data_IF_851547328599
#
_entry.id   IF_851547328599
#
_cell.length_a   1.000
_cell.length_b   1.000
_cell.length_c   1.000
_cell.angle_alpha   90.00
_cell.angle_beta   90.00
_cell.angle_gamma   90.00
#
_symmetry.space_group_name_H-M   'P 1'
#
loop_
_entity.id
_entity.type
_entity.pdbx_description
1 polymer ?
#
# COMPACT_ATOMS: atom_id res chain seq x y z
N UNK A 1 8.65 -17.08 -14.67
CA UNK A 1 8.27 -16.10 -13.53
C UNK A 1 7.05 -17.12 -12.44
N UNK A 2 6.22 -17.23 -12.78
CA UNK A 2 4.82 -18.34 -11.67
C UNK A 2 5.71 -19.25 -11.24
N UNK A 3 6.30 -20.07 -12.23
CA UNK A 3 6.86 -21.43 -11.45
C UNK A 3 8.07 -21.32 -10.62
N UNK A 4 8.77 -20.13 -11.01
CA UNK A 4 10.00 -19.50 -9.84
C UNK A 4 9.30 -19.17 -8.33
N UNK A 5 8.28 -18.41 -8.75
CA UNK A 5 7.52 -18.07 -7.46
C UNK A 5 7.29 -19.16 -6.69
N UNK A 6 6.38 -19.68 -7.51
CA UNK A 6 5.58 -21.46 -6.85
C UNK A 6 7.08 -21.91 -6.34
N UNK A 7 8.27 -22.40 -6.81
CA UNK A 7 9.01 -22.73 -6.19
C UNK A 7 9.59 -22.32 -4.80
N UNK A 8 9.45 -20.60 -4.83
CA UNK A 8 9.84 -20.15 -3.72
C UNK A 8 9.22 -20.34 -2.59
N UNK A 9 8.11 -20.26 -3.04
CA UNK A 9 6.82 -20.41 -1.83
C UNK A 9 6.97 -21.67 -1.52
N UNK A 10 7.44 -22.99 -2.02
CA UNK A 10 7.41 -24.06 -1.25
C UNK A 10 8.66 -24.59 -0.58
N UNK A 11 9.65 -23.38 -1.11
CA UNK A 11 11.13 -23.23 -0.24
C UNK A 11 10.76 -22.62 0.86
N UNK A 12 10.23 -21.75 0.83
CA UNK A 12 9.96 -20.49 2.47
C UNK A 12 9.29 -20.81 3.03
N UNK A 13 7.64 -21.30 2.85
CA UNK A 13 6.81 -21.35 3.49
C UNK A 13 6.93 -21.62 4.86
N UNK A 14 7.82 -22.31 5.64
CA UNK A 14 8.47 -22.08 6.82
C UNK A 14 8.81 -20.71 7.21
N UNK A 15 8.83 -19.77 6.51
CA UNK A 15 9.41 -18.63 7.16
C UNK A 15 8.66 -17.43 7.78
N UNK A 16 6.72 -18.15 8.09
CA UNK A 16 6.06 -17.99 8.48
C UNK A 16 5.21 -19.01 9.10
N UNK A 17 4.48 -19.36 9.98
CA UNK A 17 3.65 -20.00 10.36
C UNK A 17 2.06 -20.25 10.21
N UNK A 18 1.56 -18.84 9.76
CA UNK A 18 0.12 -18.67 9.62
C UNK A 18 0.23 -17.40 8.80
N UNK A 19 -0.94 -17.34 7.98
CA UNK A 19 -1.60 -16.06 7.20
C UNK A 19 -2.91 -16.13 7.14
N UNK A 20 -3.83 -14.84 7.16
CA UNK A 20 -4.68 -14.14 7.36
C UNK A 20 -4.85 -13.61 5.78
N UNK A 21 -3.68 -13.44 4.87
CA UNK A 21 -3.85 -12.43 3.57
C UNK A 21 -2.99 -12.83 3.18
N UNK A 22 -3.42 -12.22 1.89
CA UNK A 22 -2.58 -13.25 0.02
C UNK A 22 -2.64 -11.51 -0.75
N UNK A 23 -1.42 -11.45 -1.06
CA UNK A 23 -1.97 -10.01 -1.52
C UNK A 23 -0.48 -10.17 -3.02
N UNK A 24 -1.58 -9.99 -3.99
CA UNK A 24 -0.90 -9.88 -5.74
C UNK A 24 -0.69 -8.53 -5.63
N UNK A 25 0.79 -8.06 -5.89
CA UNK A 25 0.95 -6.54 -5.82
C UNK A 25 2.34 -6.56 -6.46
N UNK A 26 2.79 -5.00 -6.85
CA UNK A 26 3.91 -4.65 -7.24
C UNK A 26 3.62 -4.31 -8.74
N UNK A 27 4.17 -4.83 -10.01
CA UNK A 27 4.14 -4.18 -11.07
C UNK A 27 2.98 -4.24 -11.98
N UNK A 28 2.09 -5.37 -12.36
CA UNK A 28 0.85 -5.35 -12.80
C UNK A 28 0.26 -6.77 -12.60
N UNK A 29 -0.24 -7.38 -11.64
CA UNK A 29 -0.77 -8.75 -10.76
C UNK A 29 -1.76 -9.04 -12.12
N UNK A 30 -2.53 -8.26 -12.38
CA UNK A 30 -3.50 -8.24 -13.64
C UNK A 30 -3.06 -8.55 -15.05
N UNK A 31 -1.87 -8.31 -15.18
CA UNK A 31 -1.49 -9.34 -16.19
C UNK A 31 -1.07 -10.59 -15.83
N UNK A 32 -1.24 -11.30 -15.51
CA UNK A 32 -1.58 -12.69 -15.29
C UNK A 32 -2.50 -13.25 -15.43
N UNK A 33 -2.76 -14.00 -16.19
CA UNK A 33 -3.98 -15.06 -16.13
C UNK A 33 -4.62 -15.70 -15.43
N UNK A 34 -5.95 -15.55 -15.59
CA UNK A 34 -6.88 -16.08 -13.96
C UNK A 34 -6.11 -18.01 -13.99
N UNK A 35 -5.42 -18.69 -14.98
CA UNK A 35 -5.35 -19.73 -14.75
C UNK A 35 -3.58 -19.53 -14.24
N UNK A 36 -3.00 -18.44 -14.16
CA UNK A 36 -1.34 -18.73 -13.74
C UNK A 36 -2.18 -17.96 -12.31
N UNK A 37 -3.05 -17.11 -11.64
CA UNK A 37 -3.30 -16.87 -10.32
C UNK A 37 -3.49 -17.94 -9.87
N UNK A 38 -4.54 -18.81 -10.44
CA UNK A 38 -5.47 -20.24 -9.29
C UNK A 38 -4.23 -20.91 -9.37
N UNK A 39 -2.72 -21.09 -9.92
CA UNK A 39 -1.77 -22.30 -9.81
C UNK A 39 -0.97 -22.05 -8.27
N UNK A 40 -1.00 -20.32 -8.38
CA UNK A 40 -0.40 -19.69 -7.40
C UNK A 40 -0.91 -19.77 -5.78
N UNK A 41 -2.36 -19.75 -6.21
CA UNK A 41 -3.38 -19.18 -5.00
C UNK A 41 -3.33 -20.96 -4.45
N UNK A 42 -3.75 -21.78 -5.44
CA UNK A 42 -4.14 -23.20 -4.98
C UNK A 42 -2.56 -23.74 -3.95
N UNK A 43 -1.15 -23.28 -4.67
CA UNK A 43 0.30 -23.50 -3.89
C UNK A 43 -0.11 -22.79 -2.61
N UNK A 44 -0.28 -22.08 -2.32
CA UNK A 44 -0.90 -21.18 -0.91
C UNK A 44 -1.49 -22.01 -0.14
N UNK A 45 -2.53 -22.57 -0.86
CA UNK A 45 -3.76 -23.28 -0.17
C UNK A 45 -3.25 -24.85 0.23
N UNK A 46 -1.82 -25.38 -0.44
CA UNK A 46 -1.53 -26.28 -0.23
C UNK A 46 -0.61 -26.48 1.07
N UNK A 47 0.40 -25.06 1.05
CA UNK A 47 1.41 -24.88 2.10
C UNK A 47 0.92 -24.56 3.75
N UNK A 48 -0.24 -23.52 3.40
CA UNK A 48 -0.54 -23.22 4.55
C UNK A 48 -2.42 -23.43 4.74
N UNK A 49 -2.53 -23.44 6.00
CA UNK A 49 -4.51 -23.23 6.49
C UNK A 49 -4.66 -21.79 6.43
N UNK A 50 -5.32 -21.62 4.88
CA UNK A 50 -6.43 -20.89 4.29
C UNK A 50 -7.66 -20.46 5.03
N UNK A 51 -8.03 -21.90 5.94
CA UNK A 51 -9.39 -21.36 6.37
C UNK A 51 -9.91 -19.96 7.06
N UNK A 52 -8.78 -19.18 7.63
CA UNK A 52 -8.69 -18.05 8.13
C UNK A 52 -8.40 -17.23 7.25
N UNK A 53 -8.63 -17.07 6.06
CA UNK A 53 -8.16 -16.21 5.04
C UNK A 53 -9.61 -15.14 4.80
N UNK A 54 -8.81 -14.14 5.27
CA UNK A 54 -10.25 -12.58 5.35
C UNK A 54 -9.74 -12.12 4.53
N UNK A 55 -8.76 -11.71 3.89
CA UNK A 55 -8.39 -10.74 2.76
C UNK A 55 -7.27 -11.00 1.53
N UNK A 56 -7.98 -11.41 0.57
CA UNK A 56 -7.02 -11.76 -1.13
C UNK A 56 -7.77 -10.60 -1.70
N UNK A 57 -6.52 -9.81 -1.73
CA UNK A 57 -6.06 -9.09 -2.85
C UNK A 57 -5.73 -9.15 -3.85
N UNK A 58 -5.47 -8.04 -4.71
CA UNK A 58 -5.37 -8.21 -6.44
C UNK A 58 -5.22 -7.16 -6.92
N UNK A 59 -4.03 -5.89 -6.98
CA UNK A 59 -3.79 -5.20 -8.08
C UNK A 59 -4.20 -5.07 -9.46
N UNK A 60 -5.11 -4.40 -9.65
CA UNK A 60 -5.11 -4.33 -11.40
C UNK A 60 -4.81 -2.99 -12.21
N UNK A 61 -5.02 -3.27 -13.11
CA UNK A 61 -5.08 -1.71 -14.18
C UNK A 61 -6.28 -1.75 -14.81
N UNK A 62 -7.25 -0.87 -14.88
CA UNK A 62 -8.52 -0.43 -15.63
C UNK A 62 -8.41 -1.35 -16.99
N UNK A 63 -7.38 -1.45 -17.79
CA UNK A 63 -7.50 -1.80 -19.13
C UNK A 63 -7.80 -3.58 -18.95
N UNK A 64 -7.82 -4.00 -17.76
CA UNK A 64 -7.32 -5.72 -17.84
C UNK A 64 -8.35 -5.99 -17.05
N UNK A 65 -9.17 -5.26 -16.41
CA UNK A 65 -10.82 -5.45 -15.82
C UNK A 65 -11.53 -5.80 -16.54
N UNK A 66 -12.02 -6.50 -17.81
CA UNK A 66 -12.72 -7.08 -18.18
C UNK A 66 -13.95 -7.80 -17.02
N UNK A 67 -15.17 -8.21 -17.82
CA UNK A 67 -16.04 -8.40 -16.85
C UNK A 67 -15.84 -10.13 -16.84
N UNK A 68 -15.20 -11.13 -17.80
CA UNK A 68 -15.07 -12.45 -17.50
C UNK A 68 -13.85 -12.86 -16.64
N UNK A 69 -12.60 -11.75 -16.84
CA UNK A 69 -11.07 -11.88 -16.09
C UNK A 69 -11.92 -11.61 -14.27
N UNK A 70 -12.52 -10.67 -14.19
CA UNK A 70 -13.25 -10.33 -12.82
C UNK A 70 -13.52 -11.21 -12.24
N UNK A 71 -14.76 -11.90 -12.95
CA UNK A 71 -15.79 -13.03 -12.65
C UNK A 71 -14.70 -14.35 -12.47
N UNK A 72 -13.48 -14.53 -12.90
CA UNK A 72 -12.68 -15.41 -12.50
C UNK A 72 -11.93 -15.13 -11.34
N UNK A 73 -11.51 -13.89 -11.17
CA UNK A 73 -11.16 -13.48 -9.88
C UNK A 73 -11.83 -13.64 -8.66
N UNK A 74 -12.99 -13.48 -8.86
CA UNK A 74 -14.29 -14.00 -7.98
C UNK A 74 -14.28 -15.51 -7.55
N UNK A 75 -14.46 -16.01 -8.59
CA UNK A 75 -14.23 -17.59 -8.28
C UNK A 75 -12.88 -17.82 -8.09
N UNK A 76 -11.77 -17.23 -7.88
CA UNK A 76 -10.50 -18.08 -7.15
C UNK A 76 -10.90 -17.70 -5.89
N UNK A 77 -11.71 -16.69 -5.45
CA UNK A 77 -11.81 -16.24 -3.63
C UNK A 77 -11.02 -14.73 -3.42
N UNK A 78 -10.70 -14.00 -4.98
CA UNK A 78 -9.80 -12.83 -4.78
C UNK A 78 -11.65 -12.04 -4.36
N UNK A 79 -11.77 -11.07 -2.95
CA UNK A 79 -12.22 -10.20 -1.80
C UNK A 79 -12.33 -9.22 -2.31
N UNK A 80 -10.83 -8.71 -2.30
CA UNK A 80 -10.64 -6.88 -2.59
C UNK A 80 -9.45 -6.89 -3.96
N UNK A 81 -10.17 -5.67 -4.48
CA UNK A 81 -9.32 -5.53 -5.45
C UNK A 81 -9.07 -3.65 -5.58
N UNK A 82 -7.62 -3.94 -5.90
CA UNK A 82 -6.96 -2.67 -5.60
C UNK A 82 -7.14 -1.92 -7.50
N UNK A 83 -7.38 -1.34 -7.98
CA UNK A 83 -7.62 -0.29 -8.73
C UNK A 83 -6.74 0.67 -8.76
N UNK A 84 -5.69 0.70 -10.24
CA UNK A 84 -4.71 2.23 -10.09
C UNK A 84 -5.34 3.23 -11.00
N UNK A 85 -6.24 3.64 -10.48
CA UNK A 85 -6.42 5.00 -11.38
C UNK A 85 -5.65 5.95 -11.80
N UNK A 86 -5.27 6.83 -10.90
CA UNK A 86 -4.60 7.39 -10.55
C UNK A 86 -5.07 9.07 -10.68
N UNK A 87 -5.97 9.10 -11.62
CA UNK A 87 -6.38 10.38 -12.18
C UNK A 87 -7.29 10.07 -12.81
N UNK A 88 -8.67 10.84 -13.48
CA UNK A 88 -10.35 11.07 -13.93
C UNK A 88 -9.93 11.95 -15.18
N UNK A 89 -8.47 12.54 -15.03
CA UNK A 89 -7.88 13.73 -15.90
C UNK A 89 -6.91 12.96 -17.14
N UNK A 90 -7.61 13.00 -18.40
CA UNK A 90 -6.95 11.84 -19.38
C UNK A 90 -5.49 12.17 -19.92
N UNK A 91 -5.49 13.65 -19.95
CA UNK A 91 -4.25 14.73 -19.98
C UNK A 91 -3.21 14.06 -18.83
N UNK A 92 -3.56 14.01 -17.42
CA UNK A 92 -2.76 13.58 -16.69
C UNK A 92 -2.42 12.05 -16.69
N UNK A 93 -3.26 11.34 -17.28
CA UNK A 93 -2.85 9.94 -17.26
C UNK A 93 -1.74 9.86 -18.85
N UNK A 94 -1.78 10.51 -19.65
CA UNK A 94 -0.94 10.47 -20.95
C UNK A 94 0.26 11.26 -20.72
N UNK A 95 0.44 12.29 -19.65
CA UNK A 95 2.01 12.24 -19.09
C UNK A 95 2.86 11.50 -17.66
N UNK A 96 1.56 11.36 -17.13
CA UNK A 96 1.97 9.47 -16.27
C UNK A 96 2.15 8.50 -17.19
N UNK A 97 2.21 8.19 -18.54
CA UNK A 97 2.47 6.79 -19.35
C UNK A 97 1.47 5.80 -19.52
N UNK A 98 0.57 5.86 -18.62
CA UNK A 98 -0.87 5.68 -18.27
C UNK A 98 -1.52 5.07 -19.77
N UNK A 99 -2.01 3.67 -19.62
CA UNK A 99 -2.57 3.15 -20.89
C UNK A 99 -3.86 3.13 -21.33
N UNK A 100 -5.34 3.49 -19.83
CA UNK A 100 -6.12 3.95 -19.80
C UNK A 100 -6.87 5.19 -19.84
N UNK A 101 -7.73 5.71 -20.34
CA UNK A 101 -8.42 6.50 -19.97
C UNK A 101 -9.73 6.61 -19.11
N UNK A 102 -9.41 7.97 -18.88
CA UNK A 102 -10.85 8.23 -17.39
C UNK A 102 -12.17 7.39 -17.74
N UNK A 103 -12.68 6.94 -19.00
CA UNK A 103 -13.62 6.55 -18.71
C UNK A 103 -13.55 4.89 -19.07
N UNK A 104 -12.44 4.56 -19.29
CA UNK A 104 -12.06 3.42 -18.92
C UNK A 104 -11.50 3.39 -17.26
N UNK A 105 -11.02 3.89 -16.39
CA UNK A 105 -11.48 3.81 -14.75
C UNK A 105 -12.69 3.33 -14.52
N UNK A 106 -13.46 4.79 -15.16
CA UNK A 106 -15.05 4.40 -14.15
C UNK A 106 -15.38 3.23 -14.55
N UNK A 107 -15.52 2.34 -16.30
CA UNK A 107 -15.59 1.25 -16.16
C UNK A 107 -15.27 0.57 -15.76
N UNK A 108 -13.99 0.16 -15.34
CA UNK A 108 -13.40 -0.82 -14.41
C UNK A 108 -13.73 -0.91 -13.47
N UNK A 109 -14.16 0.15 -12.67
CA UNK A 109 -14.95 0.18 -11.44
C UNK A 109 -16.63 -0.35 -11.17
N UNK A 110 -16.68 0.03 -12.65
CA UNK A 110 -18.25 -0.09 -12.54
C UNK A 110 -18.39 -2.02 -12.79
N UNK A 111 -17.57 -2.84 -13.69
CA UNK A 111 -17.49 -4.04 -14.06
C UNK A 111 -17.21 -4.98 -12.88
N UNK A 112 -16.18 -4.27 -12.08
CA UNK A 112 -15.69 -4.86 -10.80
C UNK A 112 -16.95 -5.13 -9.93
N UNK A 113 -18.01 -3.71 -9.59
CA UNK A 113 -18.90 -4.06 -8.94
C UNK A 113 -20.80 -4.91 -9.88
N UNK A 114 -20.35 -4.77 -10.75
CA UNK A 114 -21.38 -5.92 -11.48
C UNK A 114 -21.28 -7.45 -11.34
N UNK A 115 -19.76 -7.67 -11.13
CA UNK A 115 -19.63 -8.87 -10.98
C UNK A 115 -19.50 -9.41 -9.28
N UNK A 116 -19.90 -8.18 -8.65
CA UNK A 116 -20.43 -8.88 -7.36
C UNK A 116 -19.07 -8.10 -6.24
N UNK A 117 -17.73 -7.90 -6.64
CA UNK A 117 -17.13 -7.10 -5.68
C UNK A 117 -17.70 -5.92 -4.81
N UNK A 118 -17.08 -5.94 -3.41
CA UNK A 118 -17.64 -5.14 -2.75
C UNK A 118 -16.67 -4.79 -1.68
N UNK A 119 -15.54 -5.23 -1.66
CA UNK A 119 -13.94 -4.32 -1.33
C UNK A 119 -13.35 -3.59 -2.68
N UNK A 120 -13.69 -2.85 -2.75
CA UNK A 120 -12.77 -2.05 -3.98
C UNK A 120 -11.71 -1.20 -3.54
N UNK A 121 -10.87 -1.03 -3.66
CA UNK A 121 -9.95 0.22 -3.60
C UNK A 121 -9.64 0.67 -5.18
N UNK A 122 -9.99 2.26 -4.94
CA UNK A 122 -9.14 2.52 -5.95
C UNK A 122 -7.79 3.98 -5.81
N UNK A 123 -6.61 3.64 -6.38
CA UNK A 123 -5.02 3.76 -6.39
C UNK A 123 -5.22 5.90 -7.16
N UNK A 124 -5.29 6.90 -6.32
CA UNK A 124 -5.32 7.94 -6.98
C UNK A 124 -3.66 8.86 -6.65
N UNK A 125 -3.06 9.64 -7.16
CA UNK A 125 -1.90 10.48 -7.22
C UNK A 125 -2.26 12.17 -7.30
N UNK A 126 -2.22 12.64 -6.45
CA UNK A 126 -1.84 14.27 -6.05
C UNK A 126 -0.42 14.51 -5.92
N UNK A 127 -0.78 15.86 -6.19
CA UNK A 127 0.95 16.74 -6.38
C UNK A 127 1.43 16.38 -7.71
N UNK A 128 0.56 16.28 -8.57
CA UNK A 128 0.95 16.25 -10.01
C UNK A 128 1.42 17.54 -10.44
N UNK A 129 2.91 17.84 -10.80
CA UNK A 129 2.99 19.42 -11.63
C UNK A 129 2.52 19.90 -12.60
N UNK A 130 1.69 19.49 -13.34
CA UNK A 130 0.67 19.69 -14.38
C UNK A 130 -0.86 19.44 -13.83
N UNK A 131 -1.16 19.24 -12.58
CA UNK A 131 -2.27 19.08 -11.96
C UNK A 131 -2.95 20.33 -11.10
N UNK A 132 -3.98 21.43 -11.75
CA UNK A 132 -4.44 22.17 -11.19
C UNK A 132 -5.71 21.27 -9.94
N UNK A 133 -5.50 22.68 -8.53
CA UNK A 133 -6.13 22.56 -7.33
C UNK A 133 -7.94 22.32 -8.12
N UNK A 134 -8.40 22.45 -9.26
CA UNK A 134 -9.76 22.44 -9.57
C UNK A 134 -9.80 21.31 -10.31
N UNK A 135 -8.87 20.70 -11.01
CA UNK A 135 -8.70 19.20 -11.62
C UNK A 135 -8.90 18.64 -10.73
N UNK A 136 -7.61 19.04 -9.04
CA UNK A 136 -8.08 17.82 -8.24
C UNK A 136 -9.18 17.49 -7.54
N UNK A 137 -10.17 18.81 -7.08
CA UNK A 137 -11.42 18.57 -6.69
C UNK A 137 -12.51 17.99 -8.01
N UNK A 138 -12.42 18.01 -8.82
CA UNK A 138 -12.86 16.94 -9.53
C UNK A 138 -12.55 15.91 -9.56
N UNK A 139 -11.62 15.31 -9.72
CA UNK A 139 -10.84 13.60 -9.01
C UNK A 139 -11.16 13.40 -8.23
N UNK A 140 -11.53 14.37 -7.23
CA UNK A 140 -12.09 13.55 -5.75
C UNK A 140 -13.46 13.49 -5.56
N UNK A 141 -14.34 14.66 -6.50
CA UNK A 141 -15.78 14.59 -6.80
C UNK A 141 -16.11 13.27 -7.52
N UNK A 142 -15.54 12.97 -9.04
CA UNK A 142 -15.68 11.53 -9.30
C UNK A 142 -15.06 10.60 -8.59
N UNK A 143 -14.20 9.88 -7.72
CA UNK A 143 -13.51 9.25 -6.68
C UNK A 143 -14.92 9.11 -5.72
N UNK A 144 -15.63 9.80 -5.65
CA UNK A 144 -16.63 9.72 -4.20
C UNK A 144 -17.88 9.20 -4.92
N UNK A 145 -18.23 9.37 -6.52
CA UNK A 145 -19.55 9.38 -7.01
C UNK A 145 -19.32 7.70 -7.63
N UNK A 146 -17.95 7.24 -7.70
CA UNK A 146 -18.39 5.66 -7.89
C UNK A 146 -18.23 4.95 -6.78
N UNK A 147 -18.30 5.52 -5.42
CA UNK A 147 -18.75 4.85 -4.08
C UNK A 147 -17.81 3.54 -3.93
N UNK A 148 -17.01 3.51 -3.76
CA UNK A 148 -15.93 2.54 -3.46
C UNK A 148 -15.68 2.53 -1.89
N UNK A 149 -14.99 1.83 -1.51
CA UNK A 149 -14.94 1.23 0.08
C UNK A 149 -13.83 1.47 0.51
N UNK A 150 -12.48 1.80 -0.50
CA UNK A 150 -11.18 2.84 0.12
C UNK A 150 -11.09 3.59 -0.99
N UNK A 151 -10.12 4.00 -1.04
CA UNK A 151 -8.99 5.34 -1.44
C UNK A 151 -7.91 4.77 -0.98
N UNK A 152 -6.76 4.99 -1.59
CA UNK A 152 -5.48 4.74 -1.83
C UNK A 152 -4.99 6.43 -2.09
N UNK A 153 -4.32 7.10 -1.81
CA UNK A 153 -4.09 8.85 -2.29
C UNK A 153 -2.38 8.84 -2.22
N UNK A 154 -1.92 8.72 -2.86
CA UNK A 154 -0.34 9.18 -2.67
C UNK A 154 0.16 10.03 -3.39
N UNK A 155 1.33 11.23 -2.84
CA UNK A 155 1.96 12.45 -3.13
C UNK A 155 2.67 11.85 -4.30
N UNK A 156 3.06 12.10 -5.31
CA UNK A 156 3.76 12.77 -6.37
C UNK A 156 5.32 12.45 -6.11
N UNK A 157 6.03 11.88 -5.16
CA UNK A 157 7.35 11.83 -4.91
C UNK A 157 8.56 11.65 -6.19
N UNK A 158 9.35 12.86 -6.92
CA UNK A 158 9.97 12.61 -8.00
C UNK A 158 11.25 12.75 -7.53
N UNK A 159 12.13 11.11 -7.61
CA UNK A 159 13.17 10.60 -7.43
C UNK A 159 14.43 10.59 -8.81
N UNK A 160 15.45 11.14 -8.60
CA UNK A 160 16.59 11.77 -9.36
C UNK A 160 16.48 10.27 -10.80
N UNK A 161 16.30 9.20 -10.57
CA UNK A 161 16.04 7.83 -11.11
C UNK A 161 15.17 7.42 -11.69
N UNK A 162 13.50 8.18 -11.39
CA UNK A 162 12.79 7.64 -12.36
C UNK A 162 12.44 8.19 -13.65
N UNK A 163 11.23 8.11 -14.28
CA UNK A 163 11.46 8.55 -15.77
C UNK A 163 10.93 9.83 -15.51
N UNK A 164 10.46 10.45 -14.03
CA UNK A 164 9.79 11.54 -14.20
C UNK A 164 11.11 12.65 -13.89
N UNK A 165 12.28 12.20 -12.92
CA UNK A 165 13.27 12.67 -12.67
C UNK A 165 14.76 12.90 -13.97
N UNK A 166 14.20 11.60 -14.87
CA UNK A 166 14.89 11.76 -16.49
C UNK A 166 14.37 12.33 -17.03
N UNK A 167 13.30 13.05 -16.88
CA UNK A 167 12.17 14.41 -18.07
C UNK A 167 12.69 15.55 -17.41
N UNK A 168 13.57 15.54 -16.21
CA UNK A 168 13.58 16.79 -15.45
C UNK A 168 12.22 17.29 -14.63
N UNK A 169 11.58 16.79 -14.95
CA UNK A 169 10.28 17.08 -13.83
C UNK A 169 10.69 17.71 -12.80
N UNK A 170 10.34 18.93 -11.88
CA UNK A 170 10.27 18.92 -10.73
C UNK A 170 8.91 19.03 -10.21
N UNK A 171 9.21 18.67 -8.30
CA UNK A 171 8.13 18.28 -7.40
C UNK A 171 7.37 19.63 -7.68
N UNK A 172 6.21 19.73 -7.04
CA UNK A 172 5.23 20.61 -7.28
C UNK A 172 5.13 21.25 -5.90
N UNK A 173 5.50 22.98 -5.88
CA UNK A 173 5.60 23.82 -4.62
C UNK A 173 5.27 22.81 -2.83
N UNK A 174 5.61 23.14 -2.35
CA UNK A 174 5.24 22.13 -0.72
C UNK A 174 4.55 23.27 -0.59
N UNK A 175 3.98 24.19 -0.47
CA UNK A 175 2.36 24.95 -0.31
C UNK A 175 1.04 24.34 -1.03
N UNK A 176 1.28 24.29 -2.32
CA UNK A 176 0.48 23.09 -3.13
C UNK A 176 0.32 22.11 -2.79
N UNK A 177 1.41 21.35 -2.76
CA UNK A 177 0.87 20.13 -1.62
C UNK A 177 0.34 19.96 -0.50
N UNK A 178 1.06 21.34 0.47
CA UNK A 178 -0.49 21.10 1.51
C UNK A 178 -1.76 20.99 1.38
N UNK A 179 -1.64 22.40 0.53
CA UNK A 179 -3.29 22.74 0.16
C UNK A 179 -4.02 21.60 -0.91
N UNK A 180 -3.42 20.60 -1.20
CA UNK A 180 -3.94 19.50 -2.02
C UNK A 180 -4.26 18.21 -1.01
N UNK A 181 -3.67 17.96 -0.01
CA UNK A 181 -3.64 17.18 0.66
C UNK A 181 -4.69 17.91 2.26
N UNK A 182 -4.88 19.20 2.55
CA UNK A 182 -5.69 19.80 2.87
C UNK A 182 -7.59 18.78 2.60
N UNK A 183 -7.62 19.35 1.19
CA UNK A 183 -8.40 19.41 0.50
C UNK A 183 -8.79 17.75 0.38
N UNK A 184 -8.13 16.75 0.27
CA UNK A 184 -8.00 15.39 0.56
C UNK A 184 -8.72 14.94 1.78
N UNK A 185 -7.86 15.30 2.86
CA UNK A 185 -8.44 14.86 3.66
C UNK A 185 -9.99 15.28 4.37
N UNK A 186 -10.03 17.06 3.88
CA UNK A 186 -11.42 17.40 4.47
C UNK A 186 -12.33 16.85 3.53
N UNK A 187 -12.30 16.15 2.17
CA UNK A 187 -12.86 15.76 0.83
C UNK A 187 -13.42 14.53 1.89
N UNK A 188 -12.73 13.53 1.76
CA UNK A 188 -12.61 12.37 2.20
C UNK A 188 -13.40 12.14 3.76
N UNK A 189 -12.92 12.69 4.35
CA UNK A 189 -13.36 12.70 5.93
C UNK A 189 -14.93 12.82 6.21
N UNK A 190 -14.82 14.22 5.37
CA UNK A 190 -16.57 14.59 5.50
C UNK A 190 -17.41 14.01 4.73
N UNK A 191 -17.01 12.69 3.62
CA UNK A 191 -17.71 11.93 3.25
C UNK A 191 -17.63 10.79 3.65
N UNK A 192 -17.55 10.69 5.13
CA UNK A 192 -17.62 9.29 6.27
C UNK A 192 -16.19 8.51 5.64
N UNK A 193 -15.08 8.32 4.85
CA UNK A 193 -13.88 8.21 4.60
C UNK A 193 -13.21 8.00 6.21
N UNK A 194 -12.43 7.55 6.89
CA UNK A 194 -11.41 7.27 7.74
C UNK A 194 -10.05 7.15 7.76
N UNK A 195 -9.32 8.33 7.82
CA UNK A 195 -8.18 8.71 6.98
C UNK A 195 -7.20 7.97 7.80
N UNK A 196 -7.07 6.03 7.61
CA UNK A 196 -6.13 5.59 9.15
C UNK A 196 -5.07 5.30 9.17
N UNK A 197 -4.25 5.94 8.12
CA UNK A 197 -2.91 5.52 7.59
C UNK A 197 -2.24 6.48 6.59
N UNK A 198 -1.20 6.98 6.19
CA UNK A 198 -0.53 8.18 5.65
C UNK A 198 -0.94 7.59 4.06
N UNK A 199 -1.83 7.09 3.40
CA UNK A 199 -2.10 6.79 2.14
C UNK A 199 -3.41 6.57 2.00
N UNK A 200 -3.84 5.95 3.23
CA UNK A 200 -5.26 5.09 2.94
C UNK A 200 -5.99 5.69 3.64
N UNK A 201 -7.69 6.01 2.75
CA UNK A 201 -8.88 6.33 3.35
C UNK A 201 -9.36 5.36 3.04
N UNK A 202 -10.68 4.47 4.05
CA UNK A 202 -11.55 3.50 4.06
C UNK A 202 -12.73 3.99 4.81
N UNK A 203 -13.72 3.19 3.99
CA UNK A 203 -15.49 3.35 4.96
C UNK A 203 -14.98 2.13 6.55
N UNK A 204 -16.13 2.47 6.96
CA UNK A 204 -15.92 1.62 8.06
C UNK A 204 -16.26 0.44 7.99
N UNK A 205 -14.94 -0.85 8.23
CA UNK A 205 -14.75 -1.73 7.46
C UNK A 205 -14.09 -2.06 6.71
N UNK A 206 -13.33 -1.39 6.44
CA UNK A 206 -12.90 -1.49 5.06
C UNK A 206 -11.51 -1.09 4.92
N UNK A 207 -10.75 -0.98 5.92
CA UNK A 207 -9.39 -0.62 6.16
C UNK A 207 -8.57 -1.85 5.40
N UNK A 208 -7.50 -1.97 4.66
CA UNK A 208 -6.82 -2.91 4.09
C UNK A 208 -5.71 -3.70 4.90
N UNK A 209 -6.47 -4.79 5.27
CA UNK A 209 -5.92 -5.89 6.40
C UNK A 209 -4.51 -6.48 6.32
N UNK A 210 -3.67 -6.58 5.00
CA UNK A 210 -2.68 -6.83 4.46
C UNK A 210 -1.47 -5.53 4.83
N UNK A 211 -2.41 -4.42 4.39
CA UNK A 211 -1.32 -3.13 4.10
C UNK A 211 -1.12 -3.16 5.54
N UNK A 212 -2.33 -3.16 6.65
CA UNK A 212 -2.09 -2.59 7.72
C UNK A 212 -1.17 -3.38 8.43
N UNK A 213 -1.19 -4.82 8.35
CA UNK A 213 -0.17 -5.44 8.54
C UNK A 213 1.29 -5.25 8.95
N UNK A 214 1.84 -4.55 7.73
CA UNK A 214 2.87 -3.68 7.39
C UNK A 214 3.26 -2.49 8.61
N UNK A 215 2.47 -1.89 8.58
CA UNK A 215 2.28 -0.66 9.61
C UNK A 215 2.36 -1.90 10.85
N UNK A 216 1.83 -2.79 11.53
CA UNK A 216 1.34 -3.26 12.81
C UNK A 216 2.73 -4.07 12.60
N UNK A 217 3.99 -4.43 11.82
CA UNK A 217 4.98 -5.00 12.15
C UNK A 217 4.44 -6.84 12.19
N UNK A 218 3.56 -7.01 11.44
CA UNK A 218 3.09 -8.08 11.53
C UNK A 218 3.82 -9.37 10.54
N UNK A 219 4.70 -10.32 10.79
CA UNK A 219 5.37 -11.16 9.94
C UNK A 219 4.99 -11.07 8.53
N UNK A 220 4.98 -11.18 7.77
CA UNK A 220 5.13 -11.85 6.16
C UNK A 220 6.13 -12.42 5.60
N UNK A 221 5.54 -13.00 4.30
CA UNK A 221 6.56 -13.83 3.73
C UNK A 221 6.22 -12.91 2.19
N UNK A 222 7.57 -12.21 1.53
CA UNK A 222 7.24 -12.08 0.06
C UNK A 222 7.90 -12.72 -0.88
N UNK A 223 7.38 -13.06 -2.19
CA UNK A 223 8.26 -14.21 -3.14
C UNK A 223 7.87 -13.21 -3.99
N UNK A 224 8.76 -13.72 -5.00
CA UNK A 224 9.30 -13.06 -6.12
C UNK A 224 9.98 -11.68 -6.33
N UNK A 225 10.84 -11.24 -7.43
CA UNK A 225 11.33 -10.10 -7.61
C UNK A 225 11.28 -8.84 -7.02
N UNK A 226 12.30 -8.46 -6.10
CA UNK A 226 12.44 -7.46 -5.59
C UNK A 226 10.94 -7.54 -4.08
N UNK A 227 10.71 -8.80 -3.82
CA UNK A 227 9.62 -8.89 -2.75
C UNK A 227 10.54 -9.03 -1.27
N UNK A 228 9.78 -8.61 -0.44
CA UNK A 228 10.41 -8.26 1.04
C UNK A 228 9.77 -9.12 1.77
N UNK A 229 10.41 -9.78 3.01
CA UNK A 229 9.79 -10.87 4.11
C UNK A 229 10.25 -10.09 5.46
N UNK A 230 9.43 -10.12 6.53
CA UNK A 230 10.04 -9.99 7.77
C UNK A 230 9.69 -10.84 8.64
N UNK A 231 10.30 -11.27 9.59
CA UNK A 231 10.01 -12.46 10.31
C UNK A 231 9.27 -11.96 11.67
N UNK A 232 9.26 -10.57 12.23
CA UNK A 232 8.18 -9.53 12.96
C UNK A 232 9.27 -9.60 13.81
N UNK A 233 10.69 -9.86 14.17
CA UNK A 233 11.66 -9.64 15.41
C UNK A 233 12.37 -8.69 14.36
N UNK A 234 13.70 -8.64 14.28
CA UNK A 234 14.93 -8.16 13.62
C UNK A 234 15.48 -8.84 12.62
N UNK A 235 14.77 -9.25 11.43
CA UNK A 235 15.31 -9.87 9.89
C UNK A 235 14.73 -9.66 9.33
N UNK A 236 14.95 -8.91 8.09
CA UNK A 236 14.19 -9.05 7.24
C UNK A 236 14.85 -9.19 5.76
N UNK A 237 14.17 -9.71 4.58
CA UNK A 237 15.30 -10.27 3.42
C UNK A 237 14.28 -9.95 2.37
N UNK A 238 15.42 -9.56 1.57
CA UNK A 238 14.42 -8.99 -0.04
C UNK A 238 15.24 -10.09 -1.12
N UNK A 239 14.33 -10.00 -1.87
CA UNK A 239 15.11 -11.10 -3.22
C UNK A 239 15.51 -9.95 -4.32
N UNK A 240 16.75 -10.18 -5.02
CA UNK A 240 16.63 -9.22 -6.20
C UNK A 240 16.39 -8.65 -6.96
N UNK A 241 16.45 -7.40 -7.46
CA UNK A 241 15.39 -6.85 -7.91
C UNK A 241 15.31 -7.14 -9.68
N UNK A 242 16.46 -7.62 -10.61
CA UNK A 242 16.33 -8.30 -11.26
C UNK A 242 15.77 -9.21 -11.83
N UNK A 243 14.63 -9.65 -12.64
CA UNK A 243 14.10 -10.61 -13.11
C UNK A 243 14.45 -11.86 -13.54
N UNK A 244 15.33 -10.92 -14.27
CA UNK A 244 16.44 -12.18 -14.86
C UNK A 244 17.69 -13.23 -13.74
N UNK A 245 17.95 -12.57 -12.81
CA UNK A 245 18.54 -12.54 -12.01
C UNK A 245 17.86 -13.51 -10.91
N UNK A 246 16.63 -13.74 -10.61
CA UNK A 246 15.81 -14.12 -9.89
C UNK A 246 15.62 -15.07 -9.96
N UNK A 247 15.16 -15.17 -11.98
CA UNK A 247 14.78 -16.52 -12.53
C UNK A 247 15.87 -17.62 -12.32
N UNK A 248 17.13 -17.09 -12.45
CA UNK A 248 18.89 -17.87 -12.07
C UNK A 248 18.61 -18.41 -11.13
N UNK A 249 17.63 -17.92 -9.74
CA UNK A 249 17.88 -18.36 -8.38
C UNK A 249 18.69 -17.59 -7.57
N UNK A 250 19.31 -16.51 -8.10
CA UNK A 250 20.33 -15.34 -7.36
C UNK A 250 19.69 -15.33 -5.56
N UNK A 251 21.09 -15.34 -4.86
CA UNK A 251 20.88 -14.95 -3.74
C UNK A 251 19.92 -14.18 -3.28
N UNK A 252 19.36 -14.26 -2.25
CA UNK A 252 18.61 -13.25 -1.23
C UNK A 252 19.20 -12.51 -0.10
N UNK A 253 19.10 -11.22 -0.52
CA UNK A 253 20.16 -9.87 0.67
C UNK A 253 18.84 -10.20 1.76
N UNK A 254 19.71 -10.45 3.15
CA UNK A 254 19.45 -10.54 4.39
C UNK A 254 20.07 -9.68 5.39
N UNK A 255 19.13 -8.75 6.06
CA UNK A 255 20.04 -7.87 7.62
C UNK A 255 19.15 -8.18 9.07
N UNK A 256 19.76 -8.36 9.85
CA UNK A 256 19.56 -7.82 11.14
C UNK A 256 19.33 -7.04 11.95
N UNK A 257 18.38 -6.28 12.11
CA UNK A 257 18.42 -4.84 12.46
C UNK A 257 19.00 -4.63 13.70
N UNK A 258 19.53 -3.58 14.26
CA UNK A 258 20.08 -3.33 15.52
C UNK A 258 19.07 -2.61 16.17
N UNK A 259 19.16 -2.69 17.81
CA UNK A 259 18.42 -2.56 18.47
C UNK A 259 17.52 -0.81 18.05
N UNK A 260 18.40 -0.14 17.57
CA UNK A 260 18.29 1.42 17.27
C UNK A 260 17.81 1.08 15.87
N UNK A 261 17.42 0.82 14.79
CA UNK A 261 17.46 0.59 14.09
C UNK A 261 15.51 0.05 13.98
N UNK A 262 15.52 -0.98 15.01
CA UNK A 262 13.80 -1.82 15.48
C UNK A 262 13.70 -0.47 15.85
N UNK A 263 13.49 0.26 17.07
CA UNK A 263 13.38 1.23 17.42
C UNK A 263 12.72 2.39 16.54
N UNK A 264 13.86 3.08 15.99
CA UNK A 264 13.50 3.72 14.75
C UNK A 264 12.04 3.03 13.76
N UNK A 265 12.31 1.99 13.40
CA UNK A 265 11.31 1.24 12.25
C UNK A 265 9.74 1.19 13.17
N UNK A 266 9.84 1.08 14.44
CA UNK A 266 8.54 0.65 15.31
C UNK A 266 7.86 2.32 15.21
N UNK A 267 8.80 3.65 15.53
CA UNK A 267 8.18 4.51 15.60
C UNK A 267 7.75 5.13 13.97
N UNK A 268 8.74 4.70 13.03
CA UNK A 268 8.22 5.09 11.59
C UNK A 268 6.73 4.49 11.39
N UNK A 269 6.70 3.21 11.41
CA UNK A 269 5.58 1.82 10.87
C UNK A 269 4.49 2.69 11.63
N UNK A 270 4.40 2.84 13.45
CA UNK A 270 3.19 2.86 14.15
C UNK A 270 2.84 4.21 13.90
N UNK A 271 3.74 5.49 13.74
CA UNK A 271 3.29 6.63 13.93
C UNK A 271 2.75 7.26 12.49
N UNK A 272 2.89 6.35 11.41
CA UNK A 272 2.32 6.64 10.22
C UNK A 272 0.72 6.11 10.06
N UNK A 273 0.12 5.78 11.20
CA UNK A 273 -1.22 5.51 11.15
C UNK A 273 -1.98 6.27 13.00
N UNK A 274 -3.32 6.22 12.33
CA UNK A 274 -4.44 6.86 13.15
C UNK A 274 -4.49 6.03 14.62
N UNK A 275 -4.15 4.98 14.33
CA UNK A 275 -4.20 4.27 15.97
C UNK A 275 -2.84 4.65 17.21
N UNK A 276 -1.40 4.83 15.64
CA UNK A 276 -0.60 4.91 16.76
C UNK A 276 -0.21 3.84 17.30
N UNK A 277 0.24 3.53 18.68
CA UNK A 277 0.61 2.93 19.29
C UNK A 277 0.77 3.08 20.82
N UNK A 278 0.50 1.69 22.25
CA UNK A 278 0.63 1.82 23.23
C UNK A 278 2.28 1.89 24.09
N UNK A 279 1.79 3.43 24.34
CA UNK A 279 2.69 3.73 25.49
C UNK A 279 3.57 2.90 26.39
N UNK A 280 2.98 2.16 26.99
CA UNK A 280 3.48 1.47 28.11
C UNK A 280 3.77 -0.11 27.58
N UNK A 281 3.74 -0.61 26.32
CA UNK A 281 4.14 -1.64 25.21
C UNK A 281 5.36 -0.91 24.38
N UNK A 282 5.47 0.34 24.44
CA UNK A 282 6.98 0.48 23.64
C UNK A 282 7.77 0.90 24.98
N UNK A 283 7.60 1.40 26.26
CA UNK A 283 8.17 1.76 27.15
C UNK A 283 8.98 0.02 28.08
N UNK A 284 7.90 -0.84 27.50
CA UNK A 284 8.66 -2.16 27.83
C UNK A 284 8.87 -2.54 27.05
N UNK A 285 9.06 -2.80 26.00
CA UNK A 285 9.72 -3.11 24.36
C UNK A 285 11.43 -2.76 24.21
N UNK A 286 11.35 -1.30 24.48
CA UNK A 286 12.34 -0.81 24.88
C UNK A 286 13.46 -0.27 25.67
N UNK A 287 13.01 -0.23 26.87
CA UNK A 287 13.38 0.04 28.37
C UNK A 287 13.57 1.38 28.35
N UNK A 288 12.57 2.73 27.44
CA UNK A 288 12.89 3.90 27.39
C UNK A 288 11.40 4.60 27.44
N UNK A 289 11.88 6.00 27.41
CA UNK A 289 10.10 6.42 27.94
C UNK A 289 9.85 7.36 26.61
N UNK A 290 8.76 7.32 25.84
CA UNK A 290 8.62 8.04 24.84
C UNK A 290 8.76 9.67 25.48
N UNK A 291 9.24 10.75 24.52
CA UNK A 291 9.79 11.99 24.68
C UNK A 291 7.98 12.94 24.08
N UNK A 292 7.70 13.67 24.79
CA UNK A 292 6.99 14.83 23.54
C UNK A 292 7.53 15.39 22.85
N UNK A 293 6.93 15.12 21.90
CA UNK A 293 7.61 16.23 20.55
C UNK A 293 6.35 16.88 19.86
N UNK A 294 6.86 18.09 18.88
CA UNK A 294 5.65 19.02 18.44
C UNK A 294 4.79 17.96 17.35
N UNK A 295 3.47 18.08 17.84
CA UNK A 295 2.59 17.68 16.21
C UNK A 295 2.34 15.73 16.98
N UNK A 296 3.58 15.29 18.64
CA UNK A 296 2.57 14.39 18.69
C UNK A 296 1.78 14.06 20.15
N UNK A 297 0.68 13.63 20.21
CA UNK A 297 -0.57 13.41 20.75
C UNK A 297 -0.03 11.94 21.97
N UNK A 298 -0.38 12.15 22.99
CA UNK A 298 -0.39 10.97 24.12
C UNK A 298 -1.40 11.46 25.10
N UNK A 299 -2.31 10.50 25.01
CA UNK A 299 -3.91 10.46 25.53
C UNK A 299 -3.69 8.95 26.16
N UNK A 300 -4.20 8.91 27.52
CA UNK A 300 -4.01 8.32 28.35
C UNK A 300 -2.90 7.15 27.39
N UNK A 301 -3.05 6.07 27.46
CA UNK A 301 -1.72 4.68 26.95
C UNK A 301 -1.52 4.79 25.40
N UNK A 302 -2.29 5.74 24.82
CA UNK A 302 -2.35 6.19 22.79
C UNK A 302 -0.76 6.93 23.02
N UNK A 303 0.11 6.79 22.18
CA UNK A 303 1.16 7.82 21.39
C UNK A 303 0.19 7.82 19.74
N UNK A 304 0.39 8.83 19.15
CA UNK A 304 -0.26 8.77 17.57
C UNK A 304 0.18 10.36 17.38
N UNK A 305 0.10 10.68 15.71
CA UNK A 305 -0.16 11.51 14.92
C UNK A 305 -1.48 11.41 14.10
N UNK A 306 -2.17 13.13 15.03
CA UNK A 306 -3.67 13.39 13.99
C UNK A 306 -3.52 12.99 12.56
N UNK A 307 -4.38 12.62 12.06
CA UNK A 307 -4.48 12.36 10.45
C UNK A 307 -4.29 13.00 9.77
N UNK A 308 -4.78 14.81 10.20
CA UNK A 308 -4.37 15.69 9.52
C UNK A 308 -3.24 16.31 9.47
N UNK A 309 -2.19 15.61 10.04
CA UNK A 309 -1.11 15.85 9.77
C UNK A 309 0.08 15.00 9.33
N UNK A 310 -0.69 14.21 8.92
CA UNK A 310 0.19 12.92 8.46
C UNK A 310 1.38 13.62 7.05
N UNK A 311 0.81 14.62 6.22
CA UNK A 311 1.71 15.00 5.39
C UNK A 311 3.23 15.73 6.03
N UNK A 312 3.27 15.58 7.04
CA UNK A 312 4.37 16.32 7.97
C UNK A 312 5.00 14.70 8.79
N UNK A 313 4.30 14.18 8.94
CA UNK A 313 4.81 12.86 10.03
C UNK A 313 5.88 12.63 9.94
N UNK A 314 6.25 12.31 8.79
CA UNK A 314 7.95 11.63 8.73
C UNK A 314 8.81 13.27 9.30
N UNK A 315 8.48 14.08 9.66
CA UNK A 315 9.41 15.14 10.13
C UNK A 315 9.55 14.68 11.89
N UNK A 316 7.79 14.75 12.20
CA UNK A 316 7.86 14.57 13.60
C UNK A 316 8.04 13.44 13.95
N UNK A 317 8.44 11.88 13.55
CA UNK A 317 8.66 10.92 13.49
C UNK A 317 10.13 11.03 13.39
N UNK A 318 10.82 11.83 12.63
CA UNK A 318 12.47 12.04 12.74
C UNK A 318 13.35 13.05 13.39
N UNK A 319 12.28 13.59 14.72
CA UNK A 319 12.56 14.06 16.10
C UNK A 319 12.53 13.47 16.80
N UNK A 320 12.46 12.00 16.66
CA UNK A 320 12.33 11.03 17.53
C UNK A 320 13.36 10.10 17.69
N UNK A 321 14.06 10.13 16.81
CA UNK A 321 14.91 9.11 16.44
C UNK A 321 15.82 9.18 16.90
N UNK A 322 16.86 7.87 16.45
CA UNK A 322 18.09 8.27 17.34
C UNK A 322 18.94 7.94 16.04
N UNK A 323 19.76 9.07 16.46
CA UNK A 323 21.40 9.06 15.52
C UNK A 323 22.21 8.41 16.06
N UNK A 324 23.15 8.12 15.16
CA UNK A 324 24.48 6.99 15.61
C UNK A 324 25.18 8.79 15.67
N UNK A 325 25.68 8.77 17.14
CA UNK A 325 26.98 9.57 17.20
C UNK A 325 28.29 9.24 16.10
#
# INVERSE_FOLDING_TARGET
MVDAIERELRIRHDFITSTKTLYFGGGTPSVCSAQQLKRLIDTVRELWDVSQFEELTLEANPEDCTTDYLEALRALGVNRLSIGIQSFTDEHLEKMNRRHSSAQAVRAVRNAREVGFNNITIDLMYGLPFMTTEQWHSNLAQALELGVEHISAYHLTIEPNTIFGKRGLQAVDENISDEQFEILHKTLTRSGYEHYEVSNFAREGFRALHNSGYWQGIPYLGVGASAHSFDGCDRREWNVSSNKLYLEGAPRTQECLTEQDAHNEFLMTRLRTADGFSKSDYEQRFDRKILPSQGLNIVGDRVFIEAKDFLISDKIIASLFEIND
#
